data_IF_635650365433
#
_entry.id   IF_635650365433
#
_cell.length_a   1.000
_cell.length_b   1.000
_cell.length_c   1.000
_cell.angle_alpha   90.00
_cell.angle_beta   90.00
_cell.angle_gamma   90.00
#
_symmetry.space_group_name_H-M   'P 1'
#
loop_
_entity.id
_entity.type
_entity.pdbx_description
1 polymer ?
#
# COMPACT_ATOMS: atom_id res chain seq x y z
N UNK A 1 -10.86 9.54 -13.42
CA UNK A 1 -9.90 10.45 -12.09
C UNK A 1 -8.32 10.18 -13.53
N UNK A 2 -7.10 10.65 -13.30
CA UNK A 2 -6.51 10.18 -14.55
C UNK A 2 -5.50 9.31 -13.69
N UNK A 3 -5.29 8.13 -13.72
CA UNK A 3 -4.06 7.57 -13.28
C UNK A 3 -3.25 7.81 -12.23
N UNK A 4 -2.45 8.50 -12.78
CA UNK A 4 -1.48 9.39 -11.50
C UNK A 4 -1.87 10.28 -10.88
N UNK A 5 -3.06 10.52 -10.79
CA UNK A 5 -3.40 11.26 -9.78
C UNK A 5 -4.26 10.46 -8.99
N UNK A 6 -4.39 9.30 -9.49
CA UNK A 6 -5.34 8.29 -8.27
C UNK A 6 -4.11 8.02 -7.53
N UNK A 7 -3.19 7.63 -8.22
CA UNK A 7 -1.63 7.25 -6.85
C UNK A 7 -0.97 8.16 -6.19
N UNK A 8 -1.38 9.31 -6.57
CA UNK A 8 -1.15 10.62 -5.95
C UNK A 8 -2.03 10.30 -4.50
N UNK A 9 -3.50 10.63 -5.23
CA UNK A 9 -4.27 10.29 -3.69
C UNK A 9 -3.91 9.21 -3.08
N UNK A 10 -3.59 8.11 -3.19
CA UNK A 10 -3.50 6.83 -2.19
C UNK A 10 -2.05 7.13 -1.68
N UNK A 11 -0.79 8.13 -2.13
CA UNK A 11 0.20 8.34 -1.83
C UNK A 11 0.13 8.90 0.03
N UNK A 12 -1.07 10.00 -0.48
CA UNK A 12 -1.74 11.09 0.78
C UNK A 12 -1.90 10.31 1.95
N UNK A 13 -3.18 9.06 1.37
CA UNK A 13 -3.58 8.55 2.43
C UNK A 13 -3.09 7.21 2.94
N UNK A 14 -1.95 6.89 2.05
CA UNK A 14 -0.73 6.39 3.36
C UNK A 14 0.10 6.83 3.99
N UNK A 15 0.43 7.89 3.67
CA UNK A 15 1.14 9.19 4.86
C UNK A 15 0.51 9.15 5.71
N UNK A 16 -1.14 9.65 5.68
CA UNK A 16 -2.04 9.78 7.41
C UNK A 16 -2.00 8.52 8.22
N UNK A 17 -1.55 6.81 7.48
CA UNK A 17 -1.27 6.32 8.53
C UNK A 17 0.37 5.56 8.50
N UNK A 18 1.12 6.33 8.24
CA UNK A 18 2.64 6.14 8.45
C UNK A 18 2.94 5.36 7.56
N UNK A 19 2.59 5.25 6.53
CA UNK A 19 3.05 4.03 5.22
C UNK A 19 3.58 4.66 4.38
N UNK A 20 4.95 4.76 4.34
CA UNK A 20 6.04 5.19 3.64
C UNK A 20 5.67 5.09 1.84
N UNK A 21 5.43 5.48 0.46
CA UNK A 21 4.94 5.65 -0.63
C UNK A 21 6.05 6.58 -1.15
N UNK A 22 6.51 5.97 -2.60
CA UNK A 22 7.27 7.47 -3.69
C UNK A 22 6.35 6.70 -5.30
N UNK A 23 6.08 8.00 -5.64
CA UNK A 23 5.87 8.25 -6.92
C UNK A 23 7.11 7.64 -8.00
N UNK A 24 7.05 6.48 -8.96
CA UNK A 24 7.94 6.35 -9.70
C UNK A 24 7.28 5.77 -11.37
N UNK A 25 7.45 6.70 -12.31
CA UNK A 25 6.85 6.89 -13.51
C UNK A 25 5.18 6.82 -13.44
N UNK A 26 4.78 6.06 -13.40
CA UNK A 26 3.08 5.44 -13.41
C UNK A 26 3.08 4.36 -12.49
N UNK A 27 3.86 4.28 -11.14
CA UNK A 27 4.00 3.30 -10.46
C UNK A 27 3.58 4.16 -9.09
N UNK A 28 3.34 3.40 -7.66
CA UNK A 28 3.33 3.87 -6.43
C UNK A 28 4.17 2.79 -5.92
N UNK A 29 5.55 2.77 -5.31
CA UNK A 29 6.14 2.33 -4.62
C UNK A 29 5.63 2.37 -2.86
N UNK A 30 5.14 1.09 -2.30
CA UNK A 30 5.17 1.48 -0.83
C UNK A 30 6.05 0.59 -0.12
N UNK A 31 7.06 1.46 0.55
CA UNK A 31 8.16 0.95 1.65
C UNK A 31 7.36 0.34 2.64
N UNK A 32 7.38 -0.81 3.07
CA UNK A 32 7.06 -1.42 3.82
C UNK A 32 8.24 -1.51 5.39
N UNK A 33 7.70 -1.75 6.32
CA UNK A 33 9.43 -1.96 7.62
C UNK A 33 10.49 -2.87 7.26
N UNK A 34 11.50 -2.67 7.55
CA UNK A 34 12.87 -3.03 7.11
C UNK A 34 12.59 -4.46 6.41
N UNK A 35 11.49 -5.16 7.06
CA UNK A 35 11.86 -6.43 6.57
C UNK A 35 11.66 -7.26 5.14
N UNK A 36 10.65 -6.16 4.70
CA UNK A 36 9.92 -6.65 3.44
C UNK A 36 10.37 -6.22 2.13
N UNK A 37 10.02 -6.99 0.91
CA UNK A 37 9.99 -6.05 0.02
C UNK A 37 9.20 -5.13 -0.42
N UNK A 38 9.75 -4.05 -1.35
CA UNK A 38 8.72 -2.99 -2.24
C UNK A 38 7.62 -3.30 -2.40
N UNK A 39 6.30 -2.89 -2.41
CA UNK A 39 5.19 -3.20 -2.91
C UNK A 39 5.03 -2.25 -3.75
N UNK A 40 5.02 -2.87 -5.62
CA UNK A 40 4.57 -1.76 -6.66
C UNK A 40 2.80 -1.41 -7.14
N UNK A 41 2.23 -0.69 -6.73
CA UNK A 41 1.17 -0.32 -6.92
C UNK A 41 0.71 0.59 -8.30
N UNK A 42 -0.01 0.10 -9.19
CA UNK A 42 -0.42 0.16 -10.72
C UNK A 42 -2.13 0.53 -10.05
N UNK A 43 -2.52 1.34 -11.19
CA UNK A 43 -4.02 1.74 -11.65
C UNK A 43 -3.97 0.70 -13.30
N UNK A 44 -4.91 -0.26 -12.90
CA UNK A 44 -5.21 -1.31 -14.08
C UNK A 44 -6.52 -1.25 -14.51
N UNK A 45 -6.90 -2.09 -15.69
CA UNK A 45 -7.89 -2.32 -15.84
C UNK A 45 -8.94 -1.34 -16.33
N UNK A 46 -7.60 -0.32 -17.33
CA UNK A 46 -8.62 1.37 -18.01
C UNK A 46 -8.99 2.11 -16.72
N UNK A 47 -8.03 2.11 -15.66
CA UNK A 47 -8.22 3.13 -14.56
C UNK A 47 -8.96 2.44 -13.30
N UNK A 48 -9.82 1.36 -12.86
CA UNK A 48 -10.61 1.45 -12.40
C UNK A 48 -10.13 0.79 -10.81
N UNK A 49 -8.69 -0.24 -10.69
CA UNK A 49 -8.57 -0.54 -10.17
C UNK A 49 -6.93 -0.08 -9.46
N UNK A 50 -6.55 -0.13 -8.32
CA UNK A 50 -5.20 -0.50 -7.26
C UNK A 50 -4.65 -1.74 -7.98
N UNK A 51 -3.88 -1.86 -8.03
CA UNK A 51 -3.33 -3.18 -8.46
C UNK A 51 -2.38 -3.45 -8.11
N UNK A 52 -1.96 -4.73 -6.99
CA UNK A 52 -0.62 -5.01 -6.81
C UNK A 52 -0.40 -6.63 -6.48
N UNK A 53 0.76 -7.43 -6.33
CA UNK A 53 1.27 -8.54 -6.24
C UNK A 53 1.04 -9.19 -7.50
N UNK A 54 1.40 -8.24 -9.14
CA UNK A 54 1.06 -8.95 -10.13
C UNK A 54 -0.71 -9.01 -10.52
N UNK A 55 -1.11 -7.91 -9.90
CA UNK A 55 -2.97 -7.61 -10.08
C UNK A 55 -3.45 -9.03 -9.20
N UNK A 56 -3.36 -10.14 -8.34
CA UNK A 56 -4.19 -10.94 -7.55
C UNK A 56 -4.70 -10.06 -6.75
N UNK A 57 -3.90 -9.27 -6.05
CA UNK A 57 -4.35 -8.27 -5.28
C UNK A 57 -5.31 -7.42 -5.41
N UNK A 58 -6.65 -6.20 -5.45
CA UNK A 58 -7.01 -5.09 -6.28
C UNK A 58 -8.45 -4.74 -5.57
N UNK A 59 -7.87 -3.04 -5.25
CA UNK A 59 -8.60 -2.20 -4.63
C UNK A 59 -9.38 -1.33 -5.47
N UNK A 60 -10.76 -0.77 -5.48
CA UNK A 60 -11.27 -0.10 -6.66
C UNK A 60 -10.67 1.51 -6.35
N UNK A 61 -10.51 2.18 -7.33
CA UNK A 61 -9.64 3.66 -7.13
C UNK A 61 -10.58 4.69 -6.64
N UNK A 62 -12.07 4.45 -6.44
CA UNK A 62 -13.24 5.39 -6.00
C UNK A 62 -13.32 5.33 -4.49
N UNK A 63 -12.63 4.13 -4.20
CA UNK A 63 -12.25 4.15 -2.56
C UNK A 63 -10.71 4.11 -2.27
N UNK A 64 -9.96 5.22 -2.27
CA UNK A 64 -8.73 5.03 -1.84
C UNK A 64 -8.47 5.13 -0.64
N UNK A 65 -9.55 5.24 0.47
CA UNK A 65 -9.05 4.80 1.85
C UNK A 65 -8.80 3.62 2.24
N UNK A 66 -10.08 2.85 1.68
CA UNK A 66 -9.89 1.33 1.92
C UNK A 66 -8.57 0.88 0.81
N UNK A 67 -8.24 1.31 -0.07
CA UNK A 67 -7.05 0.77 -0.91
C UNK A 67 -5.59 1.18 0.32
N UNK A 68 -6.06 2.28 1.01
CA UNK A 68 -4.81 2.51 1.75
C UNK A 68 -4.51 1.97 2.91
N UNK A 69 -6.14 1.41 3.74
CA UNK A 69 -5.83 0.36 4.42
C UNK A 69 -5.80 -1.04 4.31
N UNK A 70 -6.21 -1.67 2.82
CA UNK A 70 -5.88 -2.61 2.35
C UNK A 70 -4.15 -3.07 2.27
N UNK A 71 -3.63 -1.93 1.57
CA UNK A 71 -2.00 -1.92 1.78
C UNK A 71 -1.48 -1.66 2.78
N UNK A 72 -1.72 -0.82 3.87
CA UNK A 72 -1.27 -0.68 5.07
C UNK A 72 -1.63 -2.24 5.98
N UNK A 73 -2.05 -3.17 5.72
CA UNK A 73 -2.36 -4.45 6.20
C UNK A 73 -1.58 -4.93 5.71
N UNK A 74 -1.26 -5.27 4.34
CA UNK A 74 -0.22 -6.47 3.20
C UNK A 74 1.10 -5.94 3.81
N UNK A 75 1.26 -4.48 4.41
CA UNK A 75 2.82 -4.22 3.91
C UNK A 75 2.91 -4.47 5.91
N UNK A 76 1.86 -4.35 7.07
CA UNK A 76 2.05 -4.80 7.75
C UNK A 76 3.06 -5.83 8.48
N UNK A 77 4.12 -5.77 9.00
CA UNK A 77 5.07 -7.12 9.39
C UNK A 77 4.34 -7.96 10.24
N UNK A 78 4.35 -9.56 10.36
CA UNK A 78 3.22 -10.31 10.47
C UNK A 78 3.59 -10.17 12.54
N UNK A 79 2.27 -10.13 12.84
CA UNK A 79 2.05 -9.62 14.66
C UNK A 79 3.21 -10.44 14.84
N UNK A 80 4.15 -10.01 15.60
CA UNK A 80 4.76 -10.92 16.21
C UNK A 80 4.43 -10.92 17.73
N UNK A 81 3.98 -12.44 17.64
CA UNK A 81 2.85 -12.94 19.33
C UNK A 81 4.08 -13.24 19.70
N UNK A 82 5.05 -12.91 20.36
CA UNK A 82 6.20 -13.14 21.07
C UNK A 82 6.60 -11.49 21.80
N UNK A 83 5.67 -11.00 22.51
CA UNK A 83 6.39 -10.04 23.68
C UNK A 83 6.07 -11.12 24.59
N UNK A 84 7.03 -11.83 25.10
CA UNK A 84 7.17 -12.67 26.23
C UNK A 84 8.74 -12.02 27.08
N UNK A 85 8.77 -10.82 27.31
CA UNK A 85 9.98 -10.56 28.26
C UNK A 85 9.08 -10.18 29.64
N UNK A 86 8.65 -10.90 30.30
CA UNK A 86 8.39 -10.37 31.54
C UNK A 86 10.13 -10.95 32.58
N UNK A 87 10.90 -11.17 32.03
CA UNK A 87 11.42 -10.25 33.58
C UNK A 87 11.73 -11.16 34.82
N UNK A 88 13.00 -11.45 35.09
CA UNK A 88 14.10 -11.70 36.11
C UNK A 88 13.83 -13.36 36.49
#
# INVERSE_FOLDING_TARGET
MDEVESLRALRVRLAERGVPADLRGEALVVRPPASHLPVWVFVGYGGAFFCWQSAEERHPVTDVAGAADALALYTAPPTSLFDKTARS
#
